data_IF_110946634253
#
_entry.id   IF_110946634253
#
_cell.length_a   1.000
_cell.length_b   1.000
_cell.length_c   1.000
_cell.angle_alpha   90.00
_cell.angle_beta   90.00
_cell.angle_gamma   90.00
#
_symmetry.space_group_name_H-M   'P 1'
#
loop_
_entity.id
_entity.type
_entity.pdbx_description
1 polymer ?
#
# COMPACT_ATOMS: atom_id res chain seq x y z
N UNK A 1 8.24 -52.88 36.85
CA UNK A 1 9.34 -53.15 35.87
C UNK A 1 8.81 -51.35 35.46
N UNK A 2 9.15 -50.44 35.90
CA UNK A 2 8.51 -48.83 35.28
C UNK A 2 9.26 -48.45 34.21
N UNK A 3 8.87 -48.24 32.64
CA UNK A 3 9.37 -47.72 31.92
C UNK A 3 9.12 -46.43 32.03
N UNK A 4 10.45 -45.52 32.26
CA UNK A 4 10.39 -43.81 32.26
C UNK A 4 10.65 -43.96 30.53
N UNK A 5 9.36 -43.48 30.01
CA UNK A 5 10.14 -42.52 28.44
C UNK A 5 10.66 -41.29 28.82
N UNK A 6 11.70 -40.79 28.11
CA UNK A 6 12.37 -39.83 28.25
C UNK A 6 11.50 -38.94 27.10
N UNK A 7 10.77 -38.16 26.98
CA UNK A 7 10.93 -37.59 26.32
C UNK A 7 11.86 -36.37 25.80
N UNK A 8 12.48 -36.06 24.64
CA UNK A 8 13.50 -35.69 23.70
C UNK A 8 12.66 -34.16 23.22
N UNK A 9 12.55 -33.13 24.48
CA UNK A 9 12.13 -32.11 23.79
C UNK A 9 13.30 -31.13 22.59
N UNK A 10 12.82 -31.47 21.85
CA UNK A 10 13.61 -30.67 20.53
C UNK A 10 12.70 -29.19 20.80
N UNK A 11 13.68 -28.39 20.88
CA UNK A 11 13.25 -26.68 20.71
C UNK A 11 13.51 -26.38 19.39
N UNK A 12 11.91 -25.91 18.95
CA UNK A 12 12.01 -25.78 17.54
C UNK A 12 12.24 -24.05 17.43
N UNK A 13 13.48 -23.84 17.44
CA UNK A 13 14.11 -22.18 16.83
C UNK A 13 13.20 -21.92 15.64
N UNK A 14 11.88 -21.27 16.26
CA UNK A 14 11.27 -20.63 14.73
C UNK A 14 12.17 -19.30 14.46
N UNK A 15 12.25 -19.30 12.77
CA UNK A 15 13.03 -18.07 12.46
C UNK A 15 12.37 -16.77 12.99
N UNK A 16 13.24 -15.95 13.65
CA UNK A 16 12.44 -14.91 14.43
C UNK A 16 12.55 -13.79 12.69
N UNK A 17 11.35 -13.36 11.93
CA UNK A 17 11.14 -13.00 10.71
C UNK A 17 10.76 -11.60 11.66
N UNK A 18 12.15 -10.61 10.48
CA UNK A 18 12.16 -9.36 11.56
C UNK A 18 11.46 -8.29 10.52
N UNK A 19 10.96 -7.35 11.55
CA UNK A 19 10.27 -6.39 10.66
C UNK A 19 11.15 -5.72 10.19
N UNK A 20 10.53 -4.83 8.54
CA UNK A 20 11.63 -3.87 7.79
C UNK A 20 11.29 -2.86 8.38
N UNK A 21 12.25 -2.04 8.75
CA UNK A 21 12.28 -0.57 9.49
C UNK A 21 12.46 0.43 8.10
N UNK A 22 11.70 1.62 8.46
CA UNK A 22 11.51 2.31 7.20
C UNK A 22 12.17 3.67 7.40
N UNK A 23 13.00 4.77 7.34
CA UNK A 23 13.57 5.71 7.98
C UNK A 23 12.79 6.59 6.81
N UNK A 24 12.25 7.69 7.53
CA UNK A 24 12.23 9.02 7.06
C UNK A 24 12.93 9.95 6.96
N UNK A 25 12.91 11.44 6.05
CA UNK A 25 13.51 12.60 6.00
C UNK A 25 13.85 12.90 7.17
N UNK A 26 12.92 12.87 8.42
CA UNK A 26 13.19 13.54 9.47
C UNK A 26 13.85 12.46 10.41
N UNK A 27 14.94 11.67 9.98
CA UNK A 27 15.43 10.34 10.61
C UNK A 27 14.54 9.55 11.74
N UNK A 28 13.81 9.82 11.49
CA UNK A 28 12.51 8.95 12.47
C UNK A 28 12.26 7.63 11.86
N UNK A 29 12.06 6.57 12.02
CA UNK A 29 12.23 5.32 12.08
C UNK A 29 10.23 5.24 11.87
N UNK A 30 9.92 4.22 10.94
CA UNK A 30 8.53 3.40 10.88
C UNK A 30 9.19 2.23 11.36
N UNK A 31 8.84 1.41 12.18
CA UNK A 31 8.52 -0.14 12.51
C UNK A 31 7.51 -0.74 11.80
N UNK A 32 7.69 -1.66 10.90
CA UNK A 32 6.17 -2.02 10.20
C UNK A 32 6.80 -3.93 9.90
N UNK A 33 5.58 -4.22 10.12
CA UNK A 33 4.80 -5.88 10.15
C UNK A 33 5.50 -6.20 8.72
N UNK A 34 5.87 -5.51 7.47
CA UNK A 34 5.99 -5.92 6.48
C UNK A 34 7.49 -6.78 6.62
N UNK A 35 7.58 -7.88 5.22
CA UNK A 35 8.82 -7.98 5.02
C UNK A 35 9.87 -7.49 4.32
N UNK A 36 8.74 -6.44 3.18
CA UNK A 36 9.65 -6.12 2.11
C UNK A 36 8.98 -4.62 2.21
N UNK A 37 9.55 -3.37 2.21
CA UNK A 37 9.04 -2.39 2.54
C UNK A 37 10.37 -1.06 1.48
N UNK A 38 9.50 -0.58 1.13
CA UNK A 38 10.27 0.70 0.60
C UNK A 38 9.23 2.07 0.47
N UNK A 39 10.23 3.46 0.97
CA UNK A 39 9.58 4.55 1.10
C UNK A 39 9.33 5.29 -0.37
N UNK A 40 8.00 5.40 -0.35
CA UNK A 40 8.09 5.90 -2.11
C UNK A 40 7.77 7.38 -1.79
N UNK A 41 7.49 7.67 -0.72
CA UNK A 41 7.20 9.37 -0.48
C UNK A 41 6.81 10.13 0.93
N UNK A 42 6.79 11.33 1.40
CA UNK A 42 6.20 11.95 2.26
C UNK A 42 5.47 12.57 1.70
N UNK A 43 4.31 12.43 2.57
CA UNK A 43 2.74 14.09 2.19
C UNK A 43 2.03 13.99 3.06
N UNK A 44 2.05 15.64 3.63
CA UNK A 44 1.17 15.85 4.97
C UNK A 44 0.87 14.83 6.04
N UNK A 45 1.82 13.98 6.55
CA UNK A 45 2.15 13.61 7.74
C UNK A 45 1.85 12.03 7.66
N UNK A 46 1.73 11.95 6.69
CA UNK A 46 1.45 9.92 6.04
C UNK A 46 3.34 10.02 5.33
N UNK A 47 3.43 8.68 5.69
CA UNK A 47 4.42 7.98 4.34
C UNK A 47 3.92 7.01 3.35
N UNK A 48 3.87 7.32 2.01
CA UNK A 48 3.38 6.34 1.61
C UNK A 48 4.60 5.24 1.41
N UNK A 49 4.24 3.73 1.74
CA UNK A 49 5.03 2.74 1.57
C UNK A 49 4.98 1.55 0.22
N UNK A 50 5.65 1.08 -0.43
CA UNK A 50 5.31 0.08 -0.76
C UNK A 50 5.97 -1.25 -0.41
N UNK A 51 5.12 -2.17 -0.14
CA UNK A 51 5.69 -3.20 0.56
C UNK A 51 4.70 -4.84 0.15
N UNK A 52 5.06 -5.80 1.25
CA UNK A 52 4.40 -7.22 0.84
C UNK A 52 4.74 -7.95 2.54
N UNK A 53 4.08 -8.55 2.94
CA UNK A 53 4.02 -9.28 4.07
C UNK A 53 4.33 -10.60 4.18
N UNK A 54 4.65 -11.03 3.10
CA UNK A 54 5.01 -12.52 2.59
C UNK A 54 5.75 -12.04 0.80
N UNK A 55 7.33 -12.62 1.00
CA UNK A 55 8.48 -13.10 -0.03
C UNK A 55 8.01 -14.37 -0.91
N UNK A 56 7.53 -15.38 -0.05
CA UNK A 56 7.78 -16.77 -0.54
C UNK A 56 6.20 -17.08 -0.98
N UNK A 57 5.28 -16.01 -1.24
CA UNK A 57 4.15 -16.41 -1.51
C UNK A 57 3.58 -15.74 -3.25
N UNK A 58 2.45 -15.55 -3.53
CA UNK A 58 1.79 -14.65 -4.72
C UNK A 58 1.44 -13.65 -4.31
N UNK A 59 1.95 -12.88 -2.85
CA UNK A 59 1.05 -11.63 -2.44
C UNK A 59 2.14 -11.00 -3.69
N UNK A 60 1.50 -9.66 -4.48
CA UNK A 60 1.66 -8.44 -5.42
C UNK A 60 2.23 -7.78 -4.20
N UNK A 61 3.19 -6.83 -4.65
CA UNK A 61 3.05 -5.44 -3.98
C UNK A 61 2.25 -4.68 -3.66
N UNK A 62 1.82 -4.20 -2.70
CA UNK A 62 0.78 -2.87 -2.07
C UNK A 62 1.53 -1.54 -1.95
N UNK A 63 0.59 -0.56 -1.81
CA UNK A 63 0.56 0.57 -0.90
C UNK A 63 0.14 0.64 0.44
N UNK A 64 1.29 1.31 1.13
CA UNK A 64 0.29 1.45 2.72
C UNK A 64 0.41 2.43 3.11
N UNK A 65 -0.30 3.27 3.72
CA UNK A 65 -0.33 4.68 4.05
C UNK A 65 0.12 4.58 5.70
N UNK A 66 1.48 4.93 6.55
CA UNK A 66 1.69 5.49 7.80
C UNK A 66 1.52 6.31 8.31
N UNK A 67 0.69 6.89 9.48
CA UNK A 67 0.62 7.98 9.86
C UNK A 67 1.96 8.60 10.41
N UNK A 68 2.56 9.35 10.19
CA UNK A 68 3.81 9.53 10.94
C UNK A 68 3.67 10.86 11.93
N UNK A 69 2.96 11.29 12.55
CA UNK A 69 2.80 11.88 13.43
C UNK A 69 3.03 14.10 13.12
N UNK A 70 2.34 14.64 13.09
CA UNK A 70 2.31 15.60 12.72
C UNK A 70 3.79 16.16 14.39
N UNK A 71 4.46 17.14 13.71
CA UNK A 71 5.94 17.31 14.50
C UNK A 71 5.20 18.16 16.21
N UNK A 72 3.93 18.23 16.55
CA UNK A 72 3.25 18.96 17.35
C UNK A 72 2.23 17.85 17.83
N UNK A 73 2.08 17.06 17.54
CA UNK A 73 1.11 15.87 18.22
C UNK A 73 2.43 15.17 18.62
N UNK A 74 2.75 14.84 20.35
CA UNK A 74 3.67 14.14 20.58
C UNK A 74 3.06 12.49 20.28
N UNK A 75 3.21 12.07 19.12
CA UNK A 75 2.67 10.52 19.24
C UNK A 75 3.87 9.58 19.07
N UNK A 76 3.73 9.02 20.19
CA UNK A 76 4.39 8.10 20.74
C UNK A 76 5.18 6.74 19.86
N UNK A 77 6.46 6.60 19.36
CA UNK A 77 6.47 6.10 18.30
C UNK A 77 6.16 4.05 18.66
N UNK A 78 5.77 4.25 19.71
CA UNK A 78 5.16 2.77 19.94
C UNK A 78 4.03 2.67 19.41
N UNK A 79 2.91 3.26 19.11
CA UNK A 79 2.13 2.94 18.48
C UNK A 79 1.21 4.16 17.17
N UNK A 80 2.55 3.54 16.15
CA UNK A 80 1.83 3.81 14.53
C UNK A 80 0.87 2.44 14.58
N UNK A 81 -0.28 2.37 14.39
CA UNK A 81 -1.52 1.40 15.19
C UNK A 81 -1.23 1.17 13.62
N UNK A 82 -1.23 -0.74 13.47
CA UNK A 82 -1.15 -1.38 12.14
C UNK A 82 -2.56 -1.91 11.59
N UNK A 83 -3.48 -0.69 11.85
CA UNK A 83 -4.25 -0.57 10.86
C UNK A 83 -4.73 0.18 9.57
N UNK A 84 -3.08 0.08 9.15
CA UNK A 84 -3.10 -0.11 7.97
C UNK A 84 -3.14 -0.33 6.55
N UNK A 85 -3.96 0.09 6.07
CA UNK A 85 -4.93 -0.36 4.73
C UNK A 85 -3.86 -0.50 3.68
N UNK A 86 -4.60 -1.70 2.90
CA UNK A 86 -3.60 -2.23 1.83
C UNK A 86 -4.26 -1.63 0.97
N UNK A 87 -3.74 -0.72 -0.07
CA UNK A 87 -4.40 -0.69 -1.97
C UNK A 87 -3.43 -1.48 -2.46
N UNK A 88 -3.83 -1.25 -3.71
CA UNK A 88 -3.27 -2.03 -4.99
C UNK A 88 -2.12 -1.01 -5.50
N UNK A 89 -0.98 -1.78 -5.80
CA UNK A 89 0.32 -0.95 -6.17
C UNK A 89 -0.15 -0.83 -8.01
N UNK A 90 0.39 0.25 -8.45
CA UNK A 90 0.38 0.51 -9.75
C UNK A 90 0.81 0.10 -10.62
N UNK A 91 0.25 -0.59 -11.60
CA UNK A 91 0.61 -1.78 -13.04
C UNK A 91 -0.79 -1.90 -14.05
N UNK A 92 -0.02 -3.33 -14.63
CA UNK A 92 -0.74 -3.91 -15.44
C UNK A 92 -0.93 -5.51 -14.89
N UNK A 93 -2.17 -5.77 -14.44
CA UNK A 93 -2.73 -7.03 -13.82
C UNK A 93 -2.70 -8.10 -15.05
N UNK A 94 -2.40 -9.17 -15.30
CA UNK A 94 -2.47 -10.38 -15.99
C UNK A 94 -3.49 -11.10 -15.15
N UNK A 95 -4.57 -12.10 -15.82
CA UNK A 95 -5.59 -13.24 -14.72
C UNK A 95 -4.01 -14.48 -14.84
N UNK A 96 -4.00 -14.48 -13.89
CA UNK A 96 -3.19 -16.11 -13.71
C UNK A 96 -2.77 -17.27 -14.57
N UNK A 97 -4.34 -17.47 -14.70
CA UNK A 97 -4.52 -18.83 -14.99
C UNK A 97 -4.92 -18.63 -16.92
N UNK A 98 -5.73 -17.58 -17.73
CA UNK A 98 -5.26 -17.17 -18.76
C UNK A 98 -4.34 -16.11 -19.65
N UNK A 99 -3.22 -15.67 -18.84
CA UNK A 99 -2.83 -14.52 -18.81
C UNK A 99 -2.90 -13.91 -19.77
N UNK A 100 -4.35 -13.37 -19.50
CA UNK A 100 -4.96 -11.90 -20.41
C UNK A 100 -4.61 -10.84 -19.06
N UNK A 101 -4.51 -10.05 -20.02
CA UNK A 101 -4.56 -8.74 -19.36
C UNK A 101 -5.99 -8.37 -19.03
N UNK A 102 -5.98 -8.22 -17.27
CA UNK A 102 -7.65 -8.03 -16.71
C UNK A 102 -7.58 -6.68 -15.73
N UNK A 103 -6.73 -6.03 -15.84
CA UNK A 103 -6.57 -4.93 -14.94
C UNK A 103 -5.61 -3.98 -15.77
N UNK A 104 -5.55 -2.61 -15.26
CA UNK A 104 -4.50 -1.74 -15.90
C UNK A 104 -4.89 -0.30 -14.73
N UNK A 105 -3.93 -0.38 -13.63
CA UNK A 105 -3.57 0.50 -12.17
C UNK A 105 -2.55 1.72 -13.06
N UNK A 106 -3.11 3.16 -12.81
CA UNK A 106 -2.23 3.91 -12.71
C UNK A 106 -2.54 4.61 -11.23
N UNK A 107 -1.20 5.27 -10.53
CA UNK A 107 -1.52 5.35 -9.66
C UNK A 107 -0.54 7.08 -9.60
N UNK A 108 -1.00 8.27 -8.40
CA UNK A 108 -0.52 8.88 -8.40
C UNK A 108 -0.43 9.46 -6.91
N UNK A 109 0.49 10.37 -6.70
CA UNK A 109 0.68 11.36 -5.07
C UNK A 109 1.39 12.22 -5.30
N UNK A 110 0.88 13.43 -4.20
CA UNK A 110 0.75 14.86 -4.04
C UNK A 110 -0.24 15.49 -4.37
N UNK A 111 -0.51 17.02 -5.25
CA UNK A 111 -1.66 17.22 -5.46
C UNK A 111 -2.51 17.47 -6.35
N UNK A 112 -3.12 16.26 -6.67
CA UNK A 112 -3.72 15.67 -7.88
C UNK A 112 -5.03 16.25 -7.75
N UNK A 113 -5.85 16.89 -7.00
CA UNK A 113 -6.86 17.32 -6.33
C UNK A 113 -7.39 18.20 -5.51
N UNK A 114 -8.04 19.63 -6.35
CA UNK A 114 -8.41 21.16 -5.71
C UNK A 114 -7.20 21.23 -4.65
N UNK A 115 -5.93 20.75 -4.83
CA UNK A 115 -4.90 21.77 -4.68
C UNK A 115 -4.25 21.28 -2.80
N UNK A 116 -5.00 20.11 -3.05
CA UNK A 116 -5.29 19.01 -1.96
C UNK A 116 -3.77 17.90 -2.13
N UNK A 117 -3.80 17.81 -0.89
CA UNK A 117 -2.45 16.33 -0.73
C UNK A 117 -3.25 15.29 -0.77
N UNK A 118 -2.81 14.50 -2.12
CA UNK A 118 -3.70 13.47 -2.28
C UNK A 118 -3.25 12.26 -3.00
N UNK A 119 -3.81 11.04 -2.29
CA UNK A 119 -2.98 9.56 -3.96
C UNK A 119 -4.41 9.47 -4.69
N UNK A 120 -4.44 9.11 -6.06
CA UNK A 120 -5.38 9.10 -6.87
C UNK A 120 -4.85 7.65 -7.84
N UNK A 121 -5.79 6.66 -7.75
CA UNK A 121 -6.19 5.48 -8.55
C UNK A 121 -6.63 5.80 -9.69
N UNK A 122 -6.54 5.97 -10.92
CA UNK A 122 -7.08 5.31 -12.29
C UNK A 122 -7.00 3.73 -12.52
N UNK A 123 -8.18 3.37 -12.40
CA UNK A 123 -7.99 1.75 -12.87
C UNK A 123 -8.84 1.40 -14.18
N UNK A 124 -8.45 0.77 -14.83
CA UNK A 124 -9.17 0.13 -16.01
C UNK A 124 -9.32 -1.34 -15.74
N UNK A 125 -10.32 -1.60 -15.81
CA UNK A 125 -10.18 -3.46 -15.52
C UNK A 125 -11.88 -3.80 -16.13
N UNK A 126 -11.32 -5.11 -16.86
CA UNK A 126 -12.03 -5.90 -17.68
C UNK A 126 -13.38 -6.81 -16.88
N UNK A 127 -14.31 -6.30 -17.34
CA UNK A 127 -15.18 -7.55 -16.89
C UNK A 127 -16.16 -8.57 -18.03
N UNK A 128 -15.32 -8.37 -18.96
CA UNK A 128 -15.78 -10.11 -19.74
C UNK A 128 -15.75 -9.46 -21.03
N UNK A 129 -17.13 -8.73 -21.13
CA UNK A 129 -17.53 -7.96 -22.13
C UNK A 129 -16.87 -6.67 -22.80
N UNK A 130 -16.33 -5.66 -21.47
CA UNK A 130 -15.92 -4.19 -21.88
C UNK A 130 -14.72 -3.90 -20.94
N UNK A 131 -13.97 -2.58 -20.87
CA UNK A 131 -13.10 -2.24 -19.95
C UNK A 131 -13.93 -1.26 -19.36
N UNK A 132 -14.21 -1.37 -17.78
CA UNK A 132 -15.16 -0.26 -16.73
C UNK A 132 -13.95 0.60 -16.42
N UNK A 133 -13.99 2.15 -16.02
CA UNK A 133 -12.76 2.56 -15.70
C UNK A 133 -13.60 2.73 -14.24
N UNK A 134 -12.38 2.81 -13.03
CA UNK A 134 -12.76 3.65 -11.71
C UNK A 134 -11.80 4.21 -11.35
N UNK A 135 -12.12 5.07 -10.76
CA UNK A 135 -11.35 5.99 -9.78
C UNK A 135 -11.40 6.12 -8.91
N UNK A 136 -10.79 6.26 -7.63
CA UNK A 136 -10.12 5.94 -5.96
C UNK A 136 -9.25 7.37 -5.53
N UNK A 137 -9.99 7.68 -5.14
CA UNK A 137 -9.24 9.19 -4.26
C UNK A 137 -9.56 9.00 -3.08
N UNK A 138 -8.20 9.08 -2.45
CA UNK A 138 -7.57 9.74 -0.68
C UNK A 138 -7.36 11.04 -0.85
N UNK A 139 -7.98 11.80 0.27
CA UNK A 139 -7.15 12.64 0.56
C UNK A 139 -6.99 12.84 1.96
N UNK A 140 -5.85 13.77 1.97
CA UNK A 140 -4.98 13.79 3.09
C UNK A 140 -5.29 15.11 4.35
N UNK A 141 -6.32 15.06 4.74
CA UNK A 141 -7.29 15.73 5.67
C UNK A 141 -6.47 16.10 6.83
N UNK A 142 -6.53 17.63 7.98
CA UNK A 142 -6.57 17.16 9.19
C UNK A 142 -6.81 16.16 9.95
N UNK A 143 -8.54 15.73 10.22
CA UNK A 143 -9.39 14.78 10.81
C UNK A 143 -8.22 13.11 10.40
N UNK A 144 -7.36 13.20 9.00
CA UNK A 144 -7.03 11.98 8.33
C UNK A 144 -7.32 11.77 7.07
N UNK A 145 -7.16 10.09 6.64
CA UNK A 145 -7.54 9.86 5.37
C UNK A 145 -9.09 10.13 5.07
N UNK A 146 -9.82 10.67 4.00
CA UNK A 146 -11.18 10.48 3.32
C UNK A 146 -10.75 9.73 2.34
N UNK A 147 -11.20 8.65 1.90
CA UNK A 147 -12.09 7.74 0.40
C UNK A 147 -13.12 8.18 -0.27
N UNK A 148 -12.59 8.33 -1.31
CA UNK A 148 -13.84 8.40 -2.11
C UNK A 148 -14.02 7.60 -3.25
N UNK A 149 -14.86 6.80 -3.59
CA UNK A 149 -15.13 6.16 -4.93
C UNK A 149 -16.21 6.88 -5.74
N UNK A 150 -15.83 7.51 -6.91
CA UNK A 150 -16.11 7.82 -8.36
C UNK A 150 -16.21 7.30 -9.21
N UNK A 151 -17.73 6.34 -9.23
CA UNK A 151 -17.78 5.48 -10.18
C UNK A 151 -18.99 6.79 -11.11
N UNK A 152 -18.52 7.10 -11.60
CA UNK A 152 -18.93 7.16 -13.33
C UNK A 152 -20.48 8.87 -13.04
N UNK A 153 -20.12 9.16 -12.15
CA UNK A 153 -21.58 10.50 -12.15
C UNK A 153 -20.70 11.97 -12.06
N UNK A 154 -19.61 12.17 -11.84
CA UNK A 154 -18.86 13.62 -12.16
C UNK A 154 -17.88 13.26 -12.85
N UNK A 155 -18.03 14.62 -13.90
CA UNK A 155 -16.19 14.34 -14.70
C UNK A 155 -14.90 14.82 -13.72
N UNK A 156 -14.28 14.02 -13.16
CA UNK A 156 -13.60 13.84 -11.95
C UNK A 156 -12.25 14.81 -12.54
N UNK A 157 -11.98 16.58 -11.71
CA UNK A 157 -10.95 17.47 -11.79
C UNK A 157 -9.82 17.19 -11.46
N UNK A 158 -9.33 16.04 -11.95
CA UNK A 158 -8.16 15.94 -11.62
C UNK A 158 -6.90 16.71 -12.12
N UNK A 159 -5.76 16.90 -11.26
CA UNK A 159 -4.62 17.34 -12.20
C UNK A 159 -3.37 16.57 -12.21
N UNK A 160 -3.74 15.47 -13.11
CA UNK A 160 -2.67 14.71 -13.66
C UNK A 160 -1.53 15.32 -14.32
N UNK A 161 -1.60 16.85 -14.61
CA UNK A 161 -0.78 17.35 -15.66
C UNK A 161 0.09 18.00 -14.45
N UNK A 162 -0.33 18.71 -13.04
CA UNK A 162 0.23 19.49 -12.24
C UNK A 162 1.69 18.63 -11.60
N UNK A 163 3.11 19.74 -12.04
CA UNK A 163 4.41 18.92 -11.60
C UNK A 163 4.21 18.28 -10.42
N UNK A 164 3.43 18.59 -9.34
CA UNK A 164 3.07 18.33 -7.77
C UNK A 164 2.29 17.26 -7.76
N UNK A 165 1.52 16.39 -8.85
CA UNK A 165 0.63 14.96 -9.29
C UNK A 165 1.62 14.11 -9.84
N UNK A 166 2.57 13.50 -8.59
CA UNK A 166 3.34 12.47 -9.16
C UNK A 166 2.93 11.28 -9.56
N UNK A 167 3.40 10.96 -11.06
CA UNK A 167 2.59 9.67 -11.41
C UNK A 167 3.87 8.39 -10.77
N UNK A 168 3.39 7.45 -9.57
CA UNK A 168 4.12 6.14 -9.75
C UNK A 168 4.19 5.31 -10.30
N UNK A 169 5.62 4.72 -10.61
CA UNK A 169 5.86 3.86 -11.57
C UNK A 169 5.41 2.37 -11.15
N UNK A 170 4.80 1.94 -12.18
CA UNK A 170 3.71 0.34 -12.39
C UNK A 170 4.47 -0.46 -12.98
N UNK A 171 4.45 -1.94 -12.43
CA UNK A 171 5.04 -2.89 -13.65
C UNK A 171 3.84 -3.98 -13.50
N UNK A 172 4.05 -4.74 -14.33
CA UNK A 172 3.56 -6.32 -14.86
C UNK A 172 3.68 -7.06 -13.80
N UNK A 173 1.96 -7.27 -13.25
CA UNK A 173 1.74 -8.31 -12.51
C UNK A 173 0.77 -9.38 -12.26
N UNK A 174 0.46 -10.40 -11.90
CA UNK A 174 -0.53 -11.55 -12.28
C UNK A 174 -1.36 -11.24 -10.99
N UNK A 175 -2.65 -11.59 -11.31
CA UNK A 175 -3.93 -11.59 -10.28
C UNK A 175 -4.80 -12.85 -9.99
N UNK A 176 -4.79 -13.43 -9.02
CA UNK A 176 -5.12 -14.25 -8.81
C UNK A 176 -6.93 -13.99 -8.82
N UNK A 177 -7.97 -15.38 -8.69
CA UNK A 177 -8.77 -15.16 -8.72
C UNK A 177 -10.18 -14.74 -7.40
#
# INVERSE_FOLDING_TARGET
>A
MNLRCLTLLVTALSPMVSAETISLSNRQLITTDLKEAKLISELNGYAIVAGRHCLDCDENLAIYLYRTGRADEGVSADKIRTDTERYTYPGRYLDYMSKKLVEKTRMFYGHCYEGQPSLLWLTEYSNGDRWVKSEYLILIADEGLKHRYIEHQQPSVFYIENPECIELEGFMMELEP
#
